data_IF_138192776137
#
_entry.id   IF_138192776137
#
_cell.length_a   1.000
_cell.length_b   1.000
_cell.length_c   1.000
_cell.angle_alpha   90.00
_cell.angle_beta   90.00
_cell.angle_gamma   90.00
#
_symmetry.space_group_name_H-M   'P 1'
#
loop_
_entity.id
_entity.type
_entity.pdbx_description
1 polymer ?
#
# COMPACT_ATOMS: atom_id res chain seq x y z
N UNK A 1 -9.37 -9.31 -43.00
CA UNK A 1 -8.78 -8.58 -42.00
C UNK A 1 -9.05 -9.27 -41.02
N UNK A 2 -8.39 -10.46 -40.20
CA UNK A 2 -8.76 -11.06 -39.22
C UNK A 2 -8.19 -9.86 -37.51
N UNK A 3 -9.03 -10.35 -36.74
CA UNK A 3 -8.34 -9.43 -35.79
C UNK A 3 -7.97 -10.55 -34.75
N UNK A 4 -6.99 -9.97 -34.59
CA UNK A 4 -5.80 -10.86 -32.98
C UNK A 4 -6.61 -10.33 -31.49
N UNK A 5 -7.45 -11.58 -31.21
CA UNK A 5 -7.80 -11.74 -29.62
C UNK A 5 -7.20 -12.71 -29.36
N UNK A 6 -6.15 -12.84 -29.54
CA UNK A 6 -4.97 -13.87 -28.40
C UNK A 6 -4.70 -13.21 -26.74
N UNK A 7 -5.60 -12.79 -26.43
CA UNK A 7 -5.54 -12.65 -25.20
C UNK A 7 -5.91 -13.77 -24.02
N UNK A 8 -5.03 -14.49 -24.01
CA UNK A 8 -5.81 -15.42 -23.38
C UNK A 8 -5.01 -15.31 -21.59
N UNK A 9 -5.93 -14.07 -21.47
CA UNK A 9 -5.89 -14.34 -19.95
C UNK A 9 -7.00 -15.12 -19.26
N UNK A 10 -6.79 -16.49 -19.07
CA UNK A 10 -7.44 -17.27 -18.28
C UNK A 10 -8.39 -16.74 -17.04
N UNK A 11 -9.42 -16.65 -17.01
CA UNK A 11 -10.18 -16.83 -15.78
C UNK A 11 -9.78 -16.19 -14.56
N UNK A 12 -9.07 -15.23 -14.06
CA UNK A 12 -8.46 -15.32 -12.82
C UNK A 12 -9.92 -15.19 -11.91
N UNK A 13 -9.75 -16.06 -11.12
CA UNK A 13 -10.80 -16.50 -9.78
C UNK A 13 -11.25 -14.80 -9.34
N UNK A 14 -12.95 -14.67 -9.38
CA UNK A 14 -13.53 -13.70 -9.59
C UNK A 14 -13.10 -12.64 -8.21
N UNK A 15 -12.49 -11.54 -8.38
CA UNK A 15 -11.69 -10.75 -7.09
C UNK A 15 -12.24 -10.26 -6.41
N UNK A 16 -14.15 -9.66 -6.57
CA UNK A 16 -15.44 -9.83 -5.98
C UNK A 16 -15.22 -10.82 -4.96
N UNK A 17 -15.69 -11.96 -5.46
CA UNK A 17 -15.83 -13.15 -4.77
C UNK A 17 -14.72 -13.53 -3.53
N UNK A 18 -13.94 -12.94 -3.67
CA UNK A 18 -13.13 -13.14 -2.41
C UNK A 18 -13.11 -11.92 -1.49
N UNK A 19 -13.41 -10.79 -1.93
CA UNK A 19 -13.51 -9.72 -1.16
C UNK A 19 -15.35 -9.62 -0.20
N UNK A 20 -16.25 -10.73 -0.75
CA UNK A 20 -17.33 -10.94 -0.22
C UNK A 20 -17.42 -11.60 0.68
N UNK A 21 -16.43 -12.58 0.84
CA UNK A 21 -16.25 -13.55 1.80
C UNK A 21 -15.34 -12.73 3.27
N UNK A 22 -14.93 -12.11 3.18
CA UNK A 22 -13.95 -11.71 4.12
C UNK A 22 -15.05 -11.09 5.64
N UNK A 23 -14.16 -11.18 6.40
CA UNK A 23 -14.98 -10.90 8.15
C UNK A 23 -15.54 -9.42 7.73
N UNK A 24 -16.52 -8.48 8.54
CA UNK A 24 -16.74 -7.44 8.21
C UNK A 24 -15.77 -6.33 8.86
N UNK A 25 -15.41 -6.60 10.09
CA UNK A 25 -14.21 -6.38 10.60
C UNK A 25 -12.59 -5.48 9.76
N UNK A 26 -12.67 -6.69 9.06
CA UNK A 26 -11.47 -6.77 8.01
C UNK A 26 -11.87 -5.47 6.88
N UNK A 27 -13.37 -5.92 6.42
CA UNK A 27 -13.76 -5.17 5.29
C UNK A 27 -13.78 -3.38 6.01
N UNK A 28 -14.46 -2.90 6.43
CA UNK A 28 -14.21 -1.86 7.86
C UNK A 28 -12.99 -1.18 7.18
N UNK A 29 -11.46 -2.29 7.89
CA UNK A 29 -10.52 -1.41 8.21
C UNK A 29 -10.22 -1.19 6.45
N UNK A 30 -9.95 -2.28 5.23
CA UNK A 30 -9.76 -1.93 4.00
C UNK A 30 -11.06 -0.60 3.46
N UNK A 31 -12.06 -0.54 4.09
CA UNK A 31 -12.39 0.76 3.43
C UNK A 31 -12.07 1.87 3.73
N UNK A 32 -11.07 2.07 4.93
CA UNK A 32 -10.49 3.06 5.38
C UNK A 32 -9.22 3.32 5.20
N UNK A 33 -8.36 1.78 4.50
CA UNK A 33 -6.91 1.89 4.56
C UNK A 33 -6.54 2.97 2.97
N UNK A 34 -5.39 3.51 2.56
CA UNK A 34 -5.09 4.34 2.21
C UNK A 34 -4.30 3.43 0.66
N UNK A 35 -3.75 2.30 0.82
CA UNK A 35 -3.55 1.38 -0.35
C UNK A 35 -4.42 0.29 -0.42
N UNK A 36 -4.41 0.36 -1.92
CA UNK A 36 -5.48 -0.86 -2.83
C UNK A 36 -4.97 -2.32 -2.60
N UNK A 37 -5.22 -2.43 -1.29
CA UNK A 37 -4.48 -4.02 -0.78
C UNK A 37 -5.43 -4.83 -1.52
N UNK A 38 -4.96 -6.06 -2.06
CA UNK A 38 -5.09 -7.50 -2.19
C UNK A 38 -6.11 -7.81 -1.08
N UNK A 39 -7.16 -8.38 -1.24
CA UNK A 39 -8.10 -9.34 -0.38
C UNK A 39 -7.38 -10.44 0.53
N UNK A 40 -6.60 -10.97 -0.62
CA UNK A 40 -6.02 -12.51 0.51
C UNK A 40 -4.68 -12.10 1.04
N UNK A 41 -4.08 -11.23 0.54
CA UNK A 41 -2.98 -10.40 1.31
C UNK A 41 -3.30 -9.77 2.82
N UNK A 42 -4.84 -9.26 2.61
CA UNK A 42 -5.36 -8.54 3.93
C UNK A 42 -5.56 -9.63 5.10
N UNK A 43 -6.06 -10.73 4.36
CA UNK A 43 -6.53 -12.17 5.07
C UNK A 43 -5.99 -12.68 5.60
N UNK A 44 -5.01 -12.70 4.96
CA UNK A 44 -3.33 -13.60 5.86
C UNK A 44 -3.11 -12.77 6.43
N UNK A 45 -2.70 -11.47 6.44
CA UNK A 45 -2.09 -10.85 7.63
C UNK A 45 -2.81 -10.58 9.13
N UNK A 46 -4.14 -10.84 8.47
CA UNK A 46 -5.36 -10.40 9.43
C UNK A 46 -5.43 -11.71 10.58
N UNK A 47 -5.52 -12.90 9.58
CA UNK A 47 -5.40 -14.53 10.58
C UNK A 47 -4.17 -14.72 11.34
N UNK A 48 -3.26 -14.18 10.72
CA UNK A 48 -2.02 -14.27 11.80
C UNK A 48 -1.88 -13.47 12.97
N UNK A 49 -2.65 -12.15 12.56
CA UNK A 49 -2.57 -11.57 13.81
C UNK A 49 -3.26 -11.97 14.99
N UNK A 50 -5.08 -12.30 14.41
CA UNK A 50 -5.96 -12.88 15.29
C UNK A 50 -5.81 -13.92 16.19
N UNK A 51 -4.56 -15.47 15.45
CA UNK A 51 -3.41 -16.04 15.47
C UNK A 51 -3.10 -15.70 17.18
N UNK A 52 -2.09 -14.34 16.90
CA UNK A 52 -0.86 -14.32 17.69
C UNK A 52 -1.99 -13.61 18.83
N UNK A 53 -2.77 -12.89 18.99
CA UNK A 53 -3.70 -12.19 19.96
C UNK A 53 -4.79 -12.41 20.80
N UNK A 54 -5.27 -13.86 20.16
CA UNK A 54 -6.50 -14.82 21.01
C UNK A 54 -7.82 -14.15 20.39
N UNK A 55 -7.69 -13.26 18.93
CA UNK A 55 -8.87 -12.98 18.68
C UNK A 55 -9.29 -11.60 18.66
N UNK A 56 -8.51 -10.41 19.34
CA UNK A 56 -8.37 -9.17 19.26
C UNK A 56 -8.54 -8.63 18.23
N UNK A 57 -9.45 -8.16 17.84
CA UNK A 57 -9.85 -7.17 16.42
C UNK A 57 -9.11 -5.85 16.18
N UNK A 58 -8.96 -5.40 17.50
CA UNK A 58 -7.89 -4.12 17.41
C UNK A 58 -7.15 -4.20 16.80
N UNK A 59 -6.18 -5.22 17.93
CA UNK A 59 -5.06 -5.33 18.09
C UNK A 59 -4.50 -5.94 16.33
N UNK A 60 -5.16 -6.88 15.94
CA UNK A 60 -5.21 -7.47 14.56
C UNK A 60 -5.28 -5.97 13.46
N UNK A 61 -6.46 -4.96 13.83
CA UNK A 61 -6.54 -3.44 12.86
C UNK A 61 -5.24 -3.00 12.97
N UNK A 62 -4.65 -2.99 14.39
CA UNK A 62 -3.56 -1.79 14.69
C UNK A 62 -2.31 -2.60 13.74
N UNK A 63 -2.01 -3.75 13.65
CA UNK A 63 -1.27 -4.81 13.32
C UNK A 63 -1.44 -4.30 11.14
N UNK A 64 -2.02 -4.38 10.82
CA UNK A 64 -2.44 -4.29 9.31
C UNK A 64 -2.43 -2.43 9.03
N UNK A 65 -2.40 -1.80 10.22
CA UNK A 65 -2.48 -0.25 9.71
C UNK A 65 -0.63 -0.03 10.00
N UNK A 66 0.06 -0.85 10.92
CA UNK A 66 1.62 -0.62 11.01
C UNK A 66 2.29 -1.23 9.46
N UNK A 67 1.50 -2.24 9.14
CA UNK A 67 2.07 -3.10 7.39
C UNK A 67 1.90 -2.41 6.28
N UNK A 68 0.74 -1.16 6.50
CA UNK A 68 0.40 -0.20 5.48
C UNK A 68 1.64 1.38 5.66
N UNK A 69 1.69 1.64 6.74
CA UNK A 69 2.76 2.67 7.00
C UNK A 69 4.26 1.86 6.31
N UNK A 70 4.24 0.88 6.62
CA UNK A 70 5.67 0.41 6.02
C UNK A 70 5.87 -0.16 4.70
N UNK A 71 4.75 -0.07 3.81
CA UNK A 71 4.26 -0.72 2.56
C UNK A 71 4.43 1.22 2.08
N UNK A 72 3.55 2.04 2.67
CA UNK A 72 3.97 3.46 2.14
C UNK A 72 5.37 3.82 1.87
N UNK A 73 6.11 3.65 2.99
CA UNK A 73 7.70 4.01 3.31
C UNK A 73 8.49 3.70 2.36
N UNK A 74 8.00 2.15 1.84
CA UNK A 74 9.21 1.35 1.31
C UNK A 74 8.39 1.99 -0.65
N UNK A 75 7.23 2.11 -0.63
CA UNK A 75 6.57 2.86 -2.24
C UNK A 75 7.45 4.35 -2.63
N UNK A 76 6.90 4.90 -1.39
CA UNK A 76 7.09 6.50 -1.69
C UNK A 76 8.89 6.51 -1.15
N UNK A 77 9.14 5.77 -0.78
CA UNK A 77 11.05 5.93 -1.03
C UNK A 77 11.61 5.44 -2.92
N UNK A 78 10.69 4.57 -3.19
CA UNK A 78 11.18 3.86 -4.24
C UNK A 78 10.14 4.94 -5.44
N UNK A 79 9.70 5.56 -5.52
CA UNK A 79 8.80 6.19 -6.07
C UNK A 79 9.26 7.93 -6.04
N UNK A 80 9.38 8.53 -5.03
CA UNK A 80 10.14 9.72 -4.62
C UNK A 80 11.39 9.77 -4.32
N UNK A 81 12.36 8.68 -3.89
CA UNK A 81 13.28 8.77 -3.24
C UNK A 81 13.53 9.58 -1.77
N UNK A 82 14.50 10.83 -1.76
CA UNK A 82 14.98 11.44 -0.53
C UNK A 82 13.96 12.84 -0.58
N UNK A 83 13.00 13.08 -1.76
CA UNK A 83 12.07 13.92 -1.50
C UNK A 83 11.10 14.21 -1.13
N UNK A 84 10.23 12.68 -0.55
CA UNK A 84 9.07 12.56 0.15
C UNK A 84 9.64 12.69 1.44
N UNK A 85 8.67 13.69 2.48
CA UNK A 85 8.82 13.78 3.78
C UNK A 85 8.88 12.98 4.83
N UNK A 86 8.30 11.44 4.42
CA UNK A 86 8.63 10.54 4.86
C UNK A 86 9.63 9.41 4.88
N UNK A 87 10.43 10.08 3.46
CA UNK A 87 11.76 9.35 3.70
C UNK A 87 12.73 9.95 4.15
N UNK A 88 12.90 11.04 4.37
CA UNK A 88 13.79 12.05 5.07
C UNK A 88 13.62 12.23 6.44
N UNK A 89 14.77 11.89 6.85
CA UNK A 89 14.96 11.89 8.36
C UNK A 89 15.00 13.19 8.94
N UNK A 90 14.16 13.57 9.94
CA UNK A 90 14.03 15.05 10.01
C UNK A 90 15.02 15.69 10.95
N UNK A 91 15.88 15.53 10.73
CA UNK A 91 17.22 16.37 10.85
C UNK A 91 18.60 16.80 9.71
N UNK A 92 17.62 16.70 8.52
CA UNK A 92 18.13 17.28 6.92
C UNK A 92 18.24 18.84 7.27
N UNK A 93 18.85 19.68 7.28
CA UNK A 93 19.27 20.86 7.02
C UNK A 93 18.78 21.12 5.48
N UNK A 94 17.24 22.03 5.37
CA UNK A 94 17.30 22.19 4.09
C UNK A 94 18.49 23.21 3.46
N UNK A 95 19.09 22.20 2.14
CA UNK A 95 20.14 23.00 1.34
C UNK A 95 19.38 24.13 1.19
N UNK A 96 20.32 25.43 0.96
CA UNK A 96 19.83 26.70 0.37
C UNK A 96 19.96 26.99 -1.01
N UNK A 97 19.14 27.43 -1.62
CA UNK A 97 18.13 27.70 -2.76
C UNK A 97 19.57 27.52 -3.80
N UNK A 98 19.04 27.36 -5.14
CA UNK A 98 20.32 27.21 -6.22
C UNK A 98 19.87 29.09 -6.63
N UNK A 99 20.97 29.69 -6.46
CA UNK A 99 21.43 30.51 -7.14
C UNK A 99 22.03 30.32 -8.38
N UNK A 100 21.44 31.26 -9.71
CA UNK A 100 21.96 31.34 -10.68
C UNK A 100 22.56 30.95 -11.67
N UNK A 101 21.69 30.57 -12.89
CA UNK A 101 22.25 30.56 -14.21
C UNK A 101 22.01 31.84 -14.53
N UNK A 102 22.85 32.76 -14.79
CA UNK A 102 23.43 33.97 -15.77
C UNK A 102 22.83 33.28 -17.19
N UNK A 103 21.46 34.27 -17.45
CA UNK A 103 21.45 34.65 -18.69
C UNK A 103 22.52 35.62 -19.70
N UNK A 104 23.28 35.16 -20.24
CA UNK A 104 23.77 36.64 -21.28
C UNK A 104 23.70 36.21 -23.05
N UNK A 105 23.70 37.13 -23.52
CA UNK A 105 22.59 37.87 -24.72
C UNK A 105 22.92 36.76 -26.30
#
# INVERSE_FOLDING_TARGET
MARNINTGLGRRHSPMAQFDRLPRELRQWLATAALPWSATSALRHWQTALQQTGGDTDHARAHLSRLEARCIARDSAHIWGSLHPAATPANSPLRPARRATQFRP
#
